data_IF_076512944782
#
_entry.id   IF_076512944782
#
_cell.length_a   1.000
_cell.length_b   1.000
_cell.length_c   1.000
_cell.angle_alpha   90.00
_cell.angle_beta   90.00
_cell.angle_gamma   90.00
#
_symmetry.space_group_name_H-M   'P 1'
#
loop_
_entity.id
_entity.type
_entity.pdbx_description
1 polymer ?
#
# COMPACT_ATOMS: atom_id res chain seq x y z
N UNK A 1 8.38 -4.40 -14.67
CA UNK A 1 9.33 -5.89 -14.67
C UNK A 1 8.65 -6.40 -16.20
N UNK A 2 7.41 -6.78 -16.15
CA UNK A 2 6.49 -7.44 -17.92
C UNK A 2 6.82 -6.41 -18.32
N UNK A 3 6.81 -4.90 -18.27
CA UNK A 3 7.21 -4.20 -19.79
C UNK A 3 8.63 -4.08 -20.50
N UNK A 4 9.52 -4.45 -19.31
CA UNK A 4 10.66 -5.39 -20.24
C UNK A 4 11.08 -6.29 -20.45
N UNK A 5 10.10 -7.47 -19.90
CA UNK A 5 9.89 -8.63 -20.88
C UNK A 5 9.35 -8.28 -21.92
N UNK A 6 8.19 -7.41 -22.12
CA UNK A 6 7.66 -7.42 -23.52
C UNK A 6 8.18 -6.79 -24.54
N UNK A 7 9.34 -6.00 -24.32
CA UNK A 7 10.16 -5.10 -24.70
C UNK A 7 11.30 -6.42 -25.70
N UNK A 8 11.34 -7.40 -24.74
CA UNK A 8 12.53 -8.28 -25.04
C UNK A 8 11.40 -9.22 -25.85
N UNK A 9 10.33 -9.35 -26.05
CA UNK A 9 9.55 -10.40 -26.57
C UNK A 9 9.20 -11.91 -26.09
N UNK A 10 9.04 -11.59 -24.56
CA UNK A 10 9.15 -12.40 -23.32
C UNK A 10 7.37 -12.86 -22.95
N UNK A 11 6.92 -13.69 -22.90
CA UNK A 11 5.46 -13.48 -22.50
C UNK A 11 5.30 -13.54 -20.58
N UNK A 12 4.35 -12.57 -20.35
CA UNK A 12 4.29 -13.04 -18.75
C UNK A 12 2.51 -12.84 -18.97
N UNK A 13 2.03 -13.22 -17.79
CA UNK A 13 0.72 -13.66 -16.83
C UNK A 13 0.40 -13.04 -15.87
N UNK A 14 -0.27 -11.93 -15.49
CA UNK A 14 -0.22 -10.95 -13.92
C UNK A 14 -1.65 -11.18 -13.93
N UNK A 15 -1.69 -11.60 -12.52
CA UNK A 15 -3.06 -11.68 -11.83
C UNK A 15 -3.37 -10.72 -10.95
N UNK A 16 -4.33 -10.32 -10.65
CA UNK A 16 -4.62 -9.28 -8.97
C UNK A 16 -3.48 -8.37 -9.21
N UNK A 17 -2.95 -7.62 -9.74
CA UNK A 17 -1.35 -6.98 -9.33
C UNK A 17 -2.37 -6.03 -8.68
N UNK A 18 -1.94 -5.31 -7.08
CA UNK A 18 -2.01 -4.58 -6.95
C UNK A 18 -2.47 -3.11 -7.41
N UNK A 19 -3.67 -1.69 -7.45
CA UNK A 19 -3.68 -0.75 -8.07
C UNK A 19 -3.49 -0.65 -9.93
N UNK A 20 -3.24 -1.81 -10.42
CA UNK A 20 -2.99 -2.43 -11.75
C UNK A 20 -3.96 -2.23 -12.35
N UNK A 21 -4.42 -0.78 -12.72
CA UNK A 21 -5.63 -0.57 -13.97
C UNK A 21 -4.84 0.72 -14.81
N UNK A 22 -5.83 0.70 -16.57
CA UNK A 22 -6.73 -0.47 -16.55
C UNK A 22 -5.07 -1.28 -17.09
N UNK A 23 -5.51 -2.21 -17.56
CA UNK A 23 -5.16 -3.74 -17.81
C UNK A 23 -4.94 -3.29 -19.57
N UNK A 24 -3.42 -3.35 -19.58
CA UNK A 24 -3.02 -3.38 -21.31
C UNK A 24 -2.64 -4.40 -21.96
N UNK A 25 -2.45 -4.07 -22.94
CA UNK A 25 -1.77 -5.26 -24.18
C UNK A 25 -0.28 -5.81 -23.44
N UNK A 26 -0.04 -7.00 -23.42
CA UNK A 26 1.31 -7.55 -22.87
C UNK A 26 1.34 -9.21 -24.35
N UNK A 27 2.05 -9.59 -24.63
CA UNK A 27 1.79 -11.01 -24.65
C UNK A 27 1.77 -11.94 -23.41
N UNK A 28 0.30 -12.70 -23.41
CA UNK A 28 -0.05 -13.34 -22.17
C UNK A 28 -1.46 -12.77 -22.13
N UNK A 29 -1.27 -12.66 -20.32
CA UNK A 29 -2.56 -11.74 -20.09
C UNK A 29 -2.38 -11.52 -18.75
N UNK A 30 -3.74 -10.05 -18.29
CA UNK A 30 -3.88 -9.48 -17.53
C UNK A 30 -4.62 -9.16 -16.87
N UNK A 31 -5.08 -9.39 -15.42
CA UNK A 31 -5.89 -9.06 -14.45
C UNK A 31 -5.55 -8.17 -13.61
N UNK A 32 -6.66 -6.79 -13.57
CA UNK A 32 -6.57 -5.97 -12.92
C UNK A 32 -7.05 -6.57 -11.22
N UNK A 33 -6.16 -6.08 -10.63
CA UNK A 33 -6.27 -6.29 -8.61
C UNK A 33 -6.43 -5.35 -7.84
N UNK A 34 -6.74 -5.44 -6.34
CA UNK A 34 -7.29 -4.48 -5.51
C UNK A 34 -6.78 -3.05 -5.95
N UNK A 35 -7.64 -2.13 -5.61
CA UNK A 35 -7.48 -0.77 -5.66
C UNK A 35 -8.08 -0.70 -6.80
N UNK A 36 -8.20 -1.36 -7.85
CA UNK A 36 -8.54 -0.53 -9.36
C UNK A 36 -10.02 0.08 -9.25
N UNK A 37 -10.06 1.25 -10.19
CA UNK A 37 -11.78 1.30 -9.98
C UNK A 37 -12.77 0.21 -10.49
N UNK A 38 -12.18 -0.01 -11.29
CA UNK A 38 -12.94 -1.50 -12.26
C UNK A 38 -12.68 -2.12 -12.47
N UNK A 39 -13.13 -3.80 -12.23
CA UNK A 39 -12.79 -4.88 -12.52
C UNK A 39 -12.10 -5.54 -13.92
N UNK A 40 -11.33 -5.74 -14.53
CA UNK A 40 -10.79 -5.20 -15.63
C UNK A 40 -9.98 -6.60 -16.37
N UNK A 41 -9.38 -6.14 -17.52
CA UNK A 41 -8.35 -7.84 -17.77
C UNK A 41 -7.95 -7.29 -19.39
N UNK A 42 -7.31 -7.69 -19.88
CA UNK A 42 -6.31 -7.87 -20.90
C UNK A 42 -6.29 -9.55 -21.43
N UNK A 43 -7.26 -10.16 -22.27
CA UNK A 43 -7.54 -9.24 -22.99
C UNK A 43 -8.78 -9.51 -22.40
N UNK A 44 -9.59 -8.08 -22.95
CA UNK A 44 -10.92 -7.72 -22.55
C UNK A 44 -11.68 -8.95 -22.01
N UNK A 45 -12.15 -9.52 -22.77
CA UNK A 45 -13.10 -11.33 -22.59
C UNK A 45 -12.63 -11.52 -21.91
N UNK A 46 -11.22 -12.17 -21.08
CA UNK A 46 -10.87 -12.97 -19.94
C UNK A 46 -11.70 -13.25 -18.98
N UNK A 47 -12.02 -11.99 -18.65
CA UNK A 47 -13.02 -12.28 -17.42
C UNK A 47 -14.72 -12.87 -17.54
N UNK A 48 -14.84 -11.94 -18.59
CA UNK A 48 -16.45 -12.77 -19.02
C UNK A 48 -16.61 -14.04 -19.38
N UNK A 49 -15.36 -15.06 -19.85
CA UNK A 49 -14.92 -16.23 -19.57
C UNK A 49 -14.81 -17.01 -18.61
N UNK A 50 -14.03 -16.41 -17.90
CA UNK A 50 -14.07 -16.65 -15.99
C UNK A 50 -15.02 -17.25 -15.48
N UNK A 51 -16.30 -16.05 -16.11
CA UNK A 51 -17.43 -15.89 -14.89
C UNK A 51 -18.56 -17.10 -16.09
N UNK A 52 -18.11 -17.31 -16.85
CA UNK A 52 -18.95 -18.57 -17.66
C UNK A 52 -18.62 -19.31 -17.39
N UNK A 53 -17.40 -19.91 -16.82
CA UNK A 53 -16.92 -21.23 -16.52
C UNK A 53 -17.01 -21.80 -14.95
N UNK A 54 -17.14 -20.31 -14.11
CA UNK A 54 -17.29 -20.51 -13.01
C UNK A 54 -17.97 -20.10 -11.99
N UNK A 55 -19.21 -19.58 -12.50
CA UNK A 55 -19.96 -19.12 -12.22
C UNK A 55 -19.91 -17.58 -11.25
N UNK A 56 -18.69 -17.06 -11.40
CA UNK A 56 -18.13 -15.62 -10.68
C UNK A 56 -17.03 -15.70 -10.72
N UNK A 57 -16.48 -14.41 -10.51
CA UNK A 57 -14.78 -14.31 -9.60
C UNK A 57 -15.10 -12.95 -8.74
N UNK A 58 -14.77 -13.28 -7.67
CA UNK A 58 -14.92 -12.52 -6.32
C UNK A 58 -13.36 -11.58 -6.01
N UNK A 59 -13.13 -11.22 -6.16
CA UNK A 59 -12.02 -10.59 -6.04
C UNK A 59 -11.60 -10.13 -4.41
N UNK A 60 -12.32 -9.42 -4.07
CA UNK A 60 -12.73 -9.11 -2.83
C UNK A 60 -13.65 -8.94 -1.24
N UNK A 61 -13.74 -9.90 -0.31
CA UNK A 61 -14.41 -9.49 0.56
C UNK A 61 -14.04 -8.40 1.31
N UNK A 62 -14.30 -7.51 2.28
CA UNK A 62 -13.90 -6.90 3.12
C UNK A 62 -14.33 -7.22 4.54
N UNK A 63 -12.87 -7.19 4.93
CA UNK A 63 -13.16 -7.78 6.45
C UNK A 63 -13.82 -7.11 7.48
N UNK A 64 -13.71 -5.99 7.12
CA UNK A 64 -14.76 -5.25 8.15
C UNK A 64 -15.87 -5.10 8.19
N UNK A 65 -16.55 -5.32 7.28
CA UNK A 65 -18.24 -5.40 6.63
C UNK A 65 -18.48 -5.97 8.12
N UNK A 66 -19.53 -5.26 8.58
CA UNK A 66 -20.56 -5.56 9.45
C UNK A 66 -21.22 -6.69 9.32
N UNK A 67 -21.81 -7.63 8.28
CA UNK A 67 -21.54 -8.87 8.35
C UNK A 67 -20.64 -10.27 8.57
N UNK A 68 -19.50 -9.44 8.80
CA UNK A 68 -18.71 -10.60 9.54
C UNK A 68 -18.43 -10.29 11.31
N UNK A 69 -19.14 -9.83 11.73
CA UNK A 69 -19.58 -9.56 13.00
C UNK A 69 -20.07 -11.42 13.66
N UNK A 70 -20.43 -12.02 12.46
CA UNK A 70 -20.58 -13.60 11.95
C UNK A 70 -19.46 -14.14 11.63
N UNK A 71 -19.04 -15.18 12.61
CA UNK A 71 -17.74 -15.66 11.75
C UNK A 71 -17.96 -16.46 10.92
N UNK A 72 -18.67 -17.44 10.97
CA UNK A 72 -18.77 -18.52 10.19
C UNK A 72 -19.35 -17.84 8.84
N UNK A 73 -19.71 -17.02 8.80
CA UNK A 73 -20.66 -16.24 7.62
C UNK A 73 -19.03 -15.57 7.06
N UNK A 74 -18.21 -14.96 7.41
CA UNK A 74 -16.88 -14.58 7.50
C UNK A 74 -16.30 -15.93 6.42
N UNK A 75 -15.44 -17.17 7.42
CA UNK A 75 -15.27 -18.40 6.79
C UNK A 75 -15.70 -19.02 5.82
N UNK A 76 -17.06 -19.28 5.72
CA UNK A 76 -17.82 -19.48 4.41
C UNK A 76 -17.76 -18.80 3.28
N UNK A 77 -17.39 -17.31 3.13
CA UNK A 77 -17.56 -16.28 2.39
C UNK A 77 -16.07 -16.23 1.98
N UNK A 78 -14.69 -16.75 2.93
CA UNK A 78 -13.13 -16.41 2.36
C UNK A 78 -12.79 -17.87 2.16
N UNK A 79 -13.74 -18.85 2.16
CA UNK A 79 -13.57 -20.18 1.24
C UNK A 79 -14.01 -19.89 0.21
N UNK A 80 -15.27 -19.81 -0.31
CA UNK A 80 -15.91 -19.59 -1.72
C UNK A 80 -15.03 -18.83 -2.01
N UNK A 81 -14.51 -17.43 -2.13
CA UNK A 81 -13.99 -16.69 -2.74
C UNK A 81 -12.73 -17.19 -3.22
N UNK A 82 -12.21 -17.50 -2.25
CA UNK A 82 -10.36 -18.42 -2.17
C UNK A 82 -10.39 -19.44 -3.41
N UNK A 83 -11.55 -20.68 -3.31
CA UNK A 83 -11.97 -21.12 -4.50
C UNK A 83 -11.58 -20.86 -5.56
N UNK A 84 -12.65 -19.69 -6.04
CA UNK A 84 -13.18 -18.81 -7.15
C UNK A 84 -11.62 -18.42 -7.79
N UNK A 85 -10.86 -17.75 -7.04
CA UNK A 85 -9.73 -17.20 -6.98
C UNK A 85 -8.70 -18.47 -7.50
N UNK A 86 -8.74 -19.23 -6.90
CA UNK A 86 -7.42 -20.18 -7.05
C UNK A 86 -8.31 -20.93 -8.55
N UNK A 87 -9.46 -21.45 -8.87
CA UNK A 87 -9.94 -21.91 -9.96
C UNK A 87 -9.36 -20.87 -10.93
N UNK A 88 -9.91 -19.61 -11.22
CA UNK A 88 -9.61 -18.31 -12.27
C UNK A 88 -8.35 -18.76 -12.30
N UNK A 89 -7.52 -18.71 -11.53
CA UNK A 89 -5.79 -18.34 -11.49
C UNK A 89 -5.18 -19.60 -12.37
N UNK A 90 -5.48 -20.77 -11.77
CA UNK A 90 -5.21 -21.95 -12.88
C UNK A 90 -5.61 -22.30 -14.17
N UNK A 91 -6.89 -21.62 -14.29
CA UNK A 91 -7.63 -21.63 -15.56
C UNK A 91 -6.93 -20.75 -16.52
N UNK A 92 -5.98 -19.24 -16.12
CA UNK A 92 -5.69 -18.37 -16.80
C UNK A 92 -4.52 -18.65 -17.32
N UNK A 93 -3.88 -18.91 -16.44
CA UNK A 93 -2.11 -19.52 -16.19
C UNK A 93 -2.22 -20.94 -16.92
N UNK A 94 -3.26 -21.84 -17.36
CA UNK A 94 -3.05 -22.85 -18.23
C UNK A 94 -3.20 -22.68 -19.83
N UNK A 95 -4.41 -21.51 -19.74
CA UNK A 95 -4.60 -20.87 -21.08
C UNK A 95 -3.48 -20.03 -21.99
N UNK A 96 -3.07 -19.52 -21.48
CA UNK A 96 -2.28 -18.68 -21.55
C UNK A 96 -0.47 -19.34 -21.05
N UNK A 97 -0.49 -20.69 -21.51
CA UNK A 97 0.78 -21.63 -21.26
C UNK A 97 2.15 -21.32 -22.22
N UNK A 98 3.10 -21.63 -21.54
CA UNK A 98 4.36 -21.32 -22.13
C UNK A 98 4.71 -19.39 -21.38
N UNK A 99 3.93 -18.93 -20.70
CA UNK A 99 4.44 -17.49 -20.29
C UNK A 99 5.57 -18.07 -19.45
N UNK A 100 6.93 -16.57 -19.10
CA UNK A 100 8.07 -16.58 -18.86
C UNK A 100 7.78 -16.53 -17.60
N UNK A 101 7.07 -15.50 -17.47
CA UNK A 101 6.65 -14.94 -16.16
C UNK A 101 4.82 -15.17 -15.17
N UNK A 102 4.79 -15.78 -14.01
CA UNK A 102 3.27 -15.79 -13.89
C UNK A 102 3.43 -15.05 -12.71
N UNK A 103 2.72 -14.18 -12.75
CA UNK A 103 2.81 -13.04 -11.08
C UNK A 103 0.65 -12.99 -10.72
N UNK A 104 0.71 -13.99 -9.58
CA UNK A 104 -0.23 -14.11 -9.00
C UNK A 104 -0.29 -13.38 -7.66
N UNK A 105 -1.20 -12.96 -7.47
CA UNK A 105 -1.46 -12.10 -5.63
C UNK A 105 -2.92 -13.22 -5.06
N UNK A 106 -2.55 -13.45 -4.20
CA UNK A 106 -3.47 -13.98 -2.87
C UNK A 106 -3.54 -12.92 -1.78
N UNK A 107 -5.08 -11.94 -2.21
CA UNK A 107 -5.19 -11.43 -1.08
C UNK A 107 -5.95 -11.79 -0.03
N UNK A 108 -6.31 -13.03 -0.06
CA UNK A 108 -7.10 -13.56 1.20
C UNK A 108 -6.50 -14.08 2.43
N UNK A 109 -4.93 -14.32 2.16
CA UNK A 109 -3.91 -14.45 3.56
C UNK A 109 -3.96 -13.37 4.29
N UNK A 110 -4.26 -11.81 3.68
CA UNK A 110 -4.55 -10.88 4.22
C UNK A 110 -5.85 -10.58 5.29
N UNK A 111 -6.71 -11.02 4.69
CA UNK A 111 -7.67 -10.56 4.74
C UNK A 111 -8.09 -11.61 6.72
N UNK A 112 -8.04 -13.43 6.49
CA UNK A 112 -7.83 -13.79 7.63
C UNK A 112 -7.27 -13.21 8.70
N UNK A 113 -5.29 -13.06 8.41
CA UNK A 113 -4.45 -12.37 9.58
C UNK A 113 -5.33 -10.72 9.85
N UNK A 114 -5.82 -9.76 8.93
CA UNK A 114 -6.55 -8.91 9.77
C UNK A 114 -7.49 -9.18 10.70
N UNK A 115 -8.30 -9.87 10.33
CA UNK A 115 -9.83 -10.49 10.54
C UNK A 115 -9.77 -11.54 11.80
N UNK A 116 -8.86 -12.50 11.95
CA UNK A 116 -8.80 -13.91 13.18
C UNK A 116 -7.39 -13.79 12.96
N UNK A 117 -6.40 -13.13 13.67
CA UNK A 117 -5.21 -13.08 14.12
C UNK A 117 -4.91 -14.04 15.21
N UNK A 118 -5.70 -14.10 16.52
CA UNK A 118 -5.83 -14.94 17.82
C UNK A 118 -6.12 -16.35 17.37
N UNK A 119 -7.28 -16.56 16.35
CA UNK A 119 -6.92 -17.97 16.11
C UNK A 119 -6.20 -18.46 15.19
N UNK A 120 -5.66 -17.67 13.98
CA UNK A 120 -4.07 -18.27 13.26
C UNK A 120 -2.79 -18.49 14.52
N UNK A 121 -3.15 -17.58 15.52
CA UNK A 121 -2.08 -17.83 16.39
C UNK A 121 -2.37 -19.00 17.26
N UNK A 122 -3.42 -19.36 17.18
CA UNK A 122 -4.25 -20.61 18.25
C UNK A 122 -3.91 -21.85 17.67
N UNK A 123 -4.20 -22.72 18.56
CA UNK A 123 -4.05 -24.37 18.23
C UNK A 123 -5.38 -25.02 18.93
N UNK A 124 -6.42 -24.63 19.37
CA UNK A 124 -7.98 -25.09 19.64
C UNK A 124 -8.72 -24.12 19.21
N UNK A 125 -9.87 -24.58 19.06
CA UNK A 125 -11.10 -24.48 18.82
C UNK A 125 -11.45 -24.13 17.64
N UNK A 126 -12.75 -23.97 17.14
CA UNK A 126 -13.57 -24.53 15.86
C UNK A 126 -12.70 -23.16 14.66
N UNK A 127 -12.58 -21.85 15.14
CA UNK A 127 -12.00 -20.80 13.85
C UNK A 127 -10.58 -20.84 13.75
N UNK A 128 -9.94 -21.59 14.60
CA UNK A 128 -8.22 -21.84 14.87
C UNK A 128 -8.06 -23.06 13.49
N UNK A 129 -9.18 -24.18 13.89
CA UNK A 129 -8.93 -25.25 13.12
C UNK A 129 -9.24 -24.67 11.17
N UNK A 130 -10.57 -23.79 11.30
CA UNK A 130 -11.06 -22.94 10.23
C UNK A 130 -10.00 -22.22 9.45
N UNK A 131 -9.00 -21.25 10.19
CA UNK A 131 -7.74 -21.08 9.86
C UNK A 131 -6.81 -21.66 9.32
N UNK A 132 -6.91 -22.78 10.04
CA UNK A 132 -5.43 -23.71 9.27
C UNK A 132 -5.76 -24.70 8.37
N UNK A 133 -7.12 -25.11 8.29
CA UNK A 133 -7.81 -25.39 7.13
C UNK A 133 -7.49 -24.58 5.67
N UNK A 134 -8.06 -22.81 5.63
CA UNK A 134 -7.66 -22.24 4.62
C UNK A 134 -6.39 -22.27 4.37
N UNK A 135 -4.98 -22.37 5.33
CA UNK A 135 -4.16 -21.75 4.94
C UNK A 135 -3.57 -23.48 4.24
N UNK A 136 -3.77 -24.45 4.87
CA UNK A 136 -3.47 -25.81 4.05
C UNK A 136 -4.25 -25.46 2.82
N UNK A 137 -5.47 -25.09 2.10
CA UNK A 137 -6.16 -24.94 0.75
C UNK A 137 -4.93 -24.03 -0.28
N UNK A 138 -4.33 -23.09 0.50
CA UNK A 138 -3.65 -21.55 -0.15
C UNK A 138 -2.51 -22.82 -0.20
N UNK A 139 -2.15 -23.56 0.43
CA UNK A 139 -0.60 -24.81 0.00
C UNK A 139 -1.18 -25.84 -0.98
N UNK A 140 -1.76 -26.14 -1.02
CA UNK A 140 -2.80 -26.98 -2.29
C UNK A 140 -2.98 -26.13 -3.66
N UNK A 141 -3.02 -24.80 -3.51
CA UNK A 141 -3.14 -24.28 -4.63
C UNK A 141 -1.62 -23.99 -5.65
N UNK A 142 -1.35 -23.87 -4.33
CA UNK A 142 0.68 -23.69 -4.76
C UNK A 142 1.00 -24.56 -5.57
N UNK A 143 0.97 -26.06 -4.90
CA UNK A 143 0.58 -27.62 -5.18
C UNK A 143 0.52 -27.52 -6.45
N UNK A 144 -1.15 -27.22 -6.93
CA UNK A 144 -1.40 -27.28 -7.96
C UNK A 144 -0.53 -26.41 -9.37
N UNK A 145 -0.10 -25.59 -8.88
CA UNK A 145 0.91 -25.31 -10.20
C UNK A 145 2.19 -25.49 -10.22
N UNK A 146 2.81 -26.27 -8.87
CA UNK A 146 4.12 -27.15 -9.27
C UNK A 146 3.64 -28.52 -9.96
N UNK A 147 2.50 -29.18 -9.87
CA UNK A 147 2.30 -30.14 -10.65
C UNK A 147 1.68 -29.24 -12.47
N UNK A 148 0.96 -28.58 -12.53
CA UNK A 148 0.64 -28.29 -13.36
C UNK A 148 1.83 -27.66 -14.39
N UNK A 149 2.62 -27.24 -13.74
CA UNK A 149 4.24 -26.76 -15.05
C UNK A 149 5.63 -26.65 -14.47
N UNK A 150 6.31 -26.76 -15.60
CA UNK A 150 7.99 -27.31 -14.65
C UNK A 150 8.18 -25.99 -15.10
N UNK A 151 8.56 -25.79 -13.25
CA UNK A 151 9.08 -24.75 -12.93
C UNK A 151 10.81 -24.87 -13.03
N UNK A 152 11.28 -23.57 -13.18
CA UNK A 152 13.04 -23.45 -12.54
C UNK A 152 12.96 -22.57 -11.70
N UNK A 153 12.00 -21.68 -11.14
CA UNK A 153 11.75 -21.39 -10.24
C UNK A 153 10.72 -20.99 -9.57
N UNK A 154 10.14 -20.93 -8.71
CA UNK A 154 8.66 -20.43 -7.59
C UNK A 154 9.02 -19.36 -6.83
N UNK A 155 8.85 -18.46 -6.74
CA UNK A 155 9.09 -16.94 -5.49
C UNK A 155 7.57 -17.50 -4.91
N UNK A 156 7.33 -17.63 -3.27
CA UNK A 156 6.78 -16.95 -2.71
C UNK A 156 6.94 -15.97 -1.93
N UNK A 157 6.91 -14.80 -1.97
CA UNK A 157 6.76 -13.42 -1.39
C UNK A 157 5.42 -12.74 -0.86
N UNK A 158 5.65 -12.17 0.55
CA UNK A 158 4.94 -11.60 0.80
C UNK A 158 5.56 -10.00 1.14
N UNK A 159 4.34 -9.30 0.56
CA UNK A 159 4.55 -7.86 0.53
C UNK A 159 4.87 -7.11 2.27
N UNK A 160 4.04 -7.71 2.78
CA UNK A 160 4.91 -7.59 4.59
C UNK A 160 4.64 -8.80 5.18
N UNK A 161 5.24 -9.02 6.64
CA UNK A 161 4.53 -9.79 7.29
C UNK A 161 3.50 -9.47 8.52
N UNK A 162 2.81 -10.37 9.05
CA UNK A 162 1.70 -9.98 9.58
C UNK A 162 1.48 -10.16 11.23
N UNK A 163 1.08 -9.76 12.35
CA UNK A 163 1.37 -9.87 13.38
C UNK A 163 0.42 -9.12 14.47
N UNK A 164 -0.62 -9.27 16.07
CA UNK A 164 -1.52 -8.96 16.12
C UNK A 164 -1.64 -7.92 16.04
N UNK A 165 -3.13 -7.03 16.38
CA UNK A 165 -3.25 -5.38 16.38
C UNK A 165 -3.16 -5.54 17.68
N UNK A 166 -2.34 -5.05 18.80
CA UNK A 166 -2.55 -4.97 20.69
C UNK A 166 -2.82 -3.37 20.61
N UNK A 167 -2.53 -2.54 20.16
CA UNK A 167 -2.52 -1.10 20.67
C UNK A 167 -3.43 -0.18 18.84
N UNK A 168 -3.53 1.04 20.04
CA UNK A 168 -4.53 2.15 19.71
C UNK A 168 -3.59 3.21 19.74
N UNK A 169 -3.03 4.40 19.22
CA UNK A 169 -2.26 5.36 19.07
C UNK A 169 -3.01 6.56 18.41
N UNK A 170 -3.34 7.47 19.16
CA UNK A 170 -3.93 8.64 18.50
C UNK A 170 -3.00 10.04 18.78
N UNK A 171 -1.91 10.01 17.34
CA UNK A 171 -1.52 10.72 16.98
C UNK A 171 -1.90 12.31 17.02
N UNK A 172 -3.04 12.37 16.49
CA UNK A 172 -4.25 13.51 16.48
C UNK A 172 -3.92 14.21 17.95
N UNK A 173 -4.21 13.45 18.92
CA UNK A 173 -4.23 14.07 20.07
C UNK A 173 -3.18 14.58 20.61
N UNK A 174 -2.23 13.67 20.55
CA UNK A 174 -0.80 13.76 21.10
C UNK A 174 -0.23 15.10 20.46
N UNK A 175 -0.66 15.47 19.22
CA UNK A 175 0.33 16.57 18.47
C UNK A 175 -0.60 17.72 19.05
N UNK A 176 -1.77 17.86 19.34
CA UNK A 176 -2.50 18.58 19.93
C UNK A 176 -2.36 19.23 21.05
N UNK A 177 -2.22 18.27 22.08
CA UNK A 177 -1.98 18.15 23.48
C UNK A 177 -0.41 18.74 23.77
N UNK A 178 0.43 18.75 22.80
CA UNK A 178 1.78 19.03 22.67
C UNK A 178 1.93 20.03 22.32
N UNK A 179 0.73 21.31 22.00
CA UNK A 179 1.17 22.08 21.26
C UNK A 179 1.52 22.15 19.91
N UNK A 180 1.70 21.24 19.66
CA UNK A 180 2.50 20.61 17.86
C UNK A 180 1.58 21.48 16.60
N UNK A 181 0.22 20.82 16.89
CA UNK A 181 -1.31 21.20 16.27
C UNK A 181 -1.98 22.32 17.36
N UNK A 182 -2.47 23.52 16.42
CA UNK A 182 -3.48 24.01 16.91
C UNK A 182 -4.94 24.11 16.08
N UNK A 183 -6.24 23.24 17.43
CA UNK A 183 -7.01 22.59 16.81
C UNK A 183 -8.11 22.89 17.66
N UNK A 184 -9.78 22.78 17.09
CA UNK A 184 -10.73 23.15 17.79
C UNK A 184 -11.10 22.03 18.66
N UNK A 185 -10.87 21.61 19.73
CA UNK A 185 -11.07 20.55 20.42
C UNK A 185 -12.41 20.12 20.82
N UNK A 186 -13.58 20.81 20.42
CA UNK A 186 -14.67 20.27 20.48
C UNK A 186 -15.15 20.20 19.63
N UNK A 187 -16.95 19.81 19.26
CA UNK A 187 -17.49 19.91 18.21
C UNK A 187 -18.25 21.19 17.21
N UNK A 188 -18.30 21.73 18.83
CA UNK A 188 -18.84 23.53 18.91
C UNK A 188 -17.67 24.16 18.54
N UNK A 189 -16.58 24.23 18.68
CA UNK A 189 -15.32 24.33 18.15
C UNK A 189 -15.18 24.82 17.18
N UNK A 190 -15.22 23.01 16.64
CA UNK A 190 -14.77 23.27 14.91
C UNK A 190 -16.10 23.44 14.16
N UNK A 191 -17.56 23.65 14.91
CA UNK A 191 -18.35 24.25 14.45
C UNK A 191 -18.28 25.98 13.62
N UNK A 192 -17.86 26.37 15.07
CA UNK A 192 -17.48 28.22 15.25
C UNK A 192 -16.46 28.25 14.06
N UNK A 193 -15.17 27.10 14.03
CA UNK A 193 -13.76 26.91 12.89
C UNK A 193 -14.76 27.10 11.80
N UNK A 194 -15.02 26.34 11.47
CA UNK A 194 -15.72 26.12 9.62
C UNK A 194 -16.19 27.39 9.91
N UNK A 195 -17.03 27.71 10.63
CA UNK A 195 -18.01 29.29 10.12
C UNK A 195 -16.74 30.33 9.89
N UNK A 196 -15.96 30.71 11.05
CA UNK A 196 -14.77 31.67 10.55
C UNK A 196 -13.60 31.46 9.35
N UNK A 197 -13.53 30.37 9.14
CA UNK A 197 -12.71 29.92 8.02
C UNK A 197 -13.35 29.54 6.74
N UNK A 198 -14.93 29.96 6.89
CA UNK A 198 -15.13 30.37 5.44
C UNK A 198 -15.65 31.87 5.81
N UNK A 199 -15.81 32.31 6.86
CA UNK A 199 -15.51 33.88 6.52
C UNK A 199 -14.46 34.24 6.08
N UNK A 200 -13.20 33.81 6.57
CA UNK A 200 -11.84 34.37 6.06
C UNK A 200 -11.83 34.33 4.68
N UNK A 201 -12.10 33.60 3.97
CA UNK A 201 -11.96 33.31 2.74
C UNK A 201 -12.96 33.93 1.93
N UNK A 202 -13.59 34.57 2.49
CA UNK A 202 -14.64 35.75 1.56
C UNK A 202 -13.68 36.87 1.90
N UNK A 203 -12.96 37.41 3.38
CA UNK A 203 -12.62 38.32 3.69
C UNK A 203 -10.99 38.51 2.58
N UNK A 204 -10.52 37.40 2.22
CA UNK A 204 -9.68 37.65 1.76
C UNK A 204 -9.61 37.67 0.09
N UNK A 205 -11.11 36.89 -0.53
CA UNK A 205 -11.06 37.86 -1.75
C UNK A 205 -11.74 39.03 -1.72
N UNK A 206 -12.59 39.54 -0.63
CA UNK A 206 -12.96 40.85 -0.77
C UNK A 206 -12.45 42.03 -0.63
N UNK A 207 -11.03 41.66 0.15
CA UNK A 207 -9.72 42.66 0.61
C UNK A 207 -9.14 42.99 -0.85
N UNK A 208 -9.03 41.98 -1.79
CA UNK A 208 -8.73 42.17 -3.35
C UNK A 208 -9.58 43.22 -4.01
N UNK A 209 -10.86 43.05 -3.75
CA UNK A 209 -11.76 43.98 -4.55
C UNK A 209 -12.69 44.85 -4.22
N UNK A 210 -11.99 46.03 -4.42
CA UNK A 210 -12.90 46.80 -4.21
C UNK A 210 -14.56 47.05 -4.86
N UNK A 211 -15.75 47.14 -4.43
CA UNK A 211 -16.93 46.37 -4.53
C UNK A 211 -17.62 45.44 -5.80
N UNK A 212 -17.63 44.43 -5.08
CA UNK A 212 -19.41 44.81 -5.15
C UNK A 212 -20.28 43.02 -4.74
N UNK A 213 -21.04 43.57 -3.85
CA UNK A 213 -21.98 42.61 -3.29
C UNK A 213 -22.83 41.51 -3.95
N UNK A 214 -22.77 41.44 -4.85
CA UNK A 214 -23.53 40.54 -6.14
C UNK A 214 -23.03 39.60 -6.55
N UNK A 215 -21.87 38.89 -6.63
CA UNK A 215 -21.59 38.24 -7.97
C UNK A 215 -21.38 36.25 -7.01
N UNK A 216 -21.68 36.80 -5.45
CA UNK A 216 -21.33 35.62 -4.48
C UNK A 216 -22.53 34.52 -4.71
N UNK A 217 -23.67 34.86 -5.54
CA UNK A 217 -24.71 34.06 -5.40
C UNK A 217 -24.69 33.34 -6.89
N UNK A 218 -24.01 33.67 -7.64
CA UNK A 218 -23.86 32.41 -9.04
C UNK A 218 -22.35 31.72 -8.82
N UNK A 219 -21.45 31.82 -7.92
CA UNK A 219 -20.44 31.13 -7.46
C UNK A 219 -20.84 30.00 -6.90
N UNK A 220 -21.52 29.41 -6.32
CA UNK A 220 -22.06 28.34 -5.51
C UNK A 220 -22.44 27.02 -6.33
N UNK A 221 -22.59 27.36 -8.09
CA UNK A 221 -22.59 26.03 -8.89
C UNK A 221 -21.74 26.05 -9.38
N UNK A 222 -20.19 26.15 -9.10
CA UNK A 222 -18.97 25.62 -10.02
C UNK A 222 -17.65 25.14 -9.46
N UNK A 223 -17.94 25.03 -7.41
CA UNK A 223 -16.90 24.56 -7.39
C UNK A 223 -16.98 22.90 -6.88
N UNK A 224 -17.11 21.85 -7.75
CA UNK A 224 -16.80 20.78 -7.96
C UNK A 224 -16.01 20.18 -8.73
N UNK A 225 -14.43 19.88 -8.25
CA UNK A 225 -13.48 19.24 -9.41
C UNK A 225 -12.29 20.45 -9.17
N UNK A 226 -11.65 20.48 -8.58
CA UNK A 226 -9.45 20.32 -8.78
C UNK A 226 -9.40 20.43 -7.26
N UNK A 227 -9.22 18.67 -6.38
CA UNK A 227 -8.28 18.60 -5.39
C UNK A 227 -7.17 18.24 -6.44
N UNK A 228 -5.85 19.23 -6.10
CA UNK A 228 -4.61 19.33 -6.34
C UNK A 228 -4.18 18.60 -5.19
N UNK A 229 -2.84 17.56 -5.55
CA UNK A 229 -2.48 16.93 -4.74
C UNK A 229 -1.37 17.53 -3.90
N UNK A 230 -1.84 17.73 -2.44
CA UNK A 230 -0.97 18.60 -1.53
C UNK A 230 -2.08 19.31 -0.12
N UNK A 231 -2.96 19.65 -0.52
CA UNK A 231 -3.76 20.12 0.40
C UNK A 231 -4.35 19.21 0.88
N UNK A 232 -3.93 19.44 2.90
CA UNK A 232 -4.84 18.73 3.76
C UNK A 232 -6.42 19.06 3.72
N UNK A 233 -6.99 17.66 3.67
CA UNK A 233 -8.55 17.73 3.15
C UNK A 233 -9.06 18.64 4.20
N UNK A 234 -10.44 19.49 3.64
CA UNK A 234 -10.81 20.06 4.59
C UNK A 234 -11.91 19.97 5.55
N UNK A 235 -11.51 18.45 5.92
CA UNK A 235 -12.54 18.08 6.83
C UNK A 235 -11.33 17.48 8.25
N UNK A 236 -10.07 17.91 8.15
CA UNK A 236 -9.30 18.30 9.32
C UNK A 236 -9.20 19.30 10.11
N UNK A 237 -9.64 19.29 11.69
CA UNK A 237 -9.68 20.42 12.14
C UNK A 237 -8.49 20.43 12.91
N UNK A 238 -7.56 21.45 11.63
CA UNK A 238 -6.22 21.94 11.95
C UNK A 238 -6.19 23.36 11.45
N UNK A 239 -5.96 24.48 12.75
CA UNK A 239 -5.36 25.98 11.63
C UNK A 239 -4.28 25.60 11.21
N UNK A 240 -3.90 25.47 9.79
CA UNK A 240 -2.72 25.44 9.67
C UNK A 240 -1.85 27.01 9.35
N UNK A 241 -2.58 27.82 9.95
CA UNK A 241 -1.88 29.43 10.24
C UNK A 241 -0.77 29.49 11.56
N UNK A 242 -1.81 28.68 12.55
CA UNK A 242 -1.14 28.60 13.52
C UNK A 242 -0.15 27.18 14.00
N UNK A 243 -0.49 26.30 13.27
CA UNK A 243 0.11 24.93 13.61
C UNK A 243 1.33 24.60 13.08
N UNK A 244 2.50 24.06 13.74
CA UNK A 244 3.99 23.74 13.20
C UNK A 244 4.03 22.46 12.54
N UNK A 245 3.43 21.46 12.35
CA UNK A 245 2.94 20.40 11.73
C UNK A 245 1.45 20.50 11.46
N UNK A 246 1.11 18.98 10.40
CA UNK A 246 -0.17 18.83 10.28
C UNK A 246 -0.18 17.26 9.72
N UNK A 247 -1.35 16.89 10.09
CA UNK A 247 -1.36 15.10 9.58
C UNK A 247 -2.12 14.98 8.24
N UNK A 248 -2.00 14.28 7.49
CA UNK A 248 -2.73 13.02 6.19
C UNK A 248 -3.06 12.38 6.85
N UNK A 249 -4.15 11.62 6.36
CA UNK A 249 -4.75 10.66 6.18
C UNK A 249 -3.96 9.40 5.29
N UNK A 250 -3.16 8.49 6.00
CA UNK A 250 -2.30 7.62 6.09
C UNK A 250 -2.91 5.88 6.71
N UNK A 251 -2.50 4.94 6.07
CA UNK A 251 -3.29 3.56 6.68
C UNK A 251 -2.90 3.59 8.14
N UNK A 252 -3.73 2.86 8.96
CA UNK A 252 -3.57 3.06 10.07
C UNK A 252 -2.29 2.14 10.53
N UNK A 253 -1.33 1.64 9.92
CA UNK A 253 -0.13 0.99 10.19
C UNK A 253 1.10 1.65 10.63
N UNK A 254 1.09 2.95 10.36
CA UNK A 254 1.83 3.64 10.86
C UNK A 254 1.73 5.49 11.11
N UNK A 255 2.39 6.01 11.65
CA UNK A 255 2.18 7.65 12.04
C UNK A 255 2.83 8.04 10.65
N UNK A 256 2.44 9.35 10.36
CA UNK A 256 3.43 10.12 9.44
C UNK A 256 2.83 11.80 9.97
N UNK A 257 3.87 12.72 9.90
CA UNK A 257 3.43 13.74 10.51
C UNK A 257 4.56 14.67 9.33
N UNK A 258 3.85 15.94 8.80
CA UNK A 258 4.55 16.83 8.43
C UNK A 258 4.57 18.03 8.78
N UNK A 259 5.98 18.77 8.79
CA UNK A 259 6.48 20.07 9.47
C UNK A 259 5.43 20.97 8.47
N UNK A 260 5.10 22.07 9.15
CA UNK A 260 4.77 23.41 7.85
C UNK A 260 5.55 24.19 7.99
N UNK A 261 6.23 24.07 6.60
CA UNK A 261 7.65 24.23 6.51
C UNK A 261 7.49 25.58 5.61
N UNK A 262 8.22 26.90 5.64
CA UNK A 262 7.79 27.84 5.24
C UNK A 262 8.68 27.99 3.88
N UNK A 263 8.29 28.31 3.03
CA UNK A 263 8.96 28.06 1.05
C UNK A 263 8.40 26.65 1.08
N UNK A 264 7.94 25.69 1.44
CA UNK A 264 7.60 24.14 1.06
C UNK A 264 6.07 24.28 1.26
N UNK A 265 5.35 24.75 2.32
CA UNK A 265 3.89 25.09 2.09
C UNK A 265 3.67 25.88 2.07
N UNK A 266 1.85 26.05 1.26
CA UNK A 266 2.00 27.02 1.18
C UNK A 266 1.44 28.13 2.70
N UNK A 267 0.98 27.64 3.41
CA UNK A 267 0.68 27.92 4.69
C UNK A 267 1.92 28.07 5.85
N UNK A 268 3.19 27.81 5.43
CA UNK A 268 4.37 27.44 6.16
C UNK A 268 4.58 28.99 7.51
N UNK A 269 4.84 28.18 8.50
CA UNK A 269 5.05 29.26 9.25
C UNK A 269 6.58 28.51 10.37
N UNK A 270 6.81 27.39 10.42
CA UNK A 270 8.12 27.17 9.98
C UNK A 270 9.62 27.46 9.74
N UNK A 271 10.07 28.40 10.16
CA UNK A 271 11.45 29.13 9.21
C UNK A 271 12.61 27.36 9.16
N UNK A 272 13.34 27.60 8.06
CA UNK A 272 14.15 26.62 7.55
C UNK A 272 15.10 26.06 9.17
N UNK A 273 15.71 27.10 9.59
CA UNK A 273 16.42 26.80 10.47
C UNK A 273 15.74 25.91 12.42
N UNK A 274 14.44 26.13 12.21
CA UNK A 274 13.95 25.58 13.42
C UNK A 274 13.12 24.23 12.75
N UNK A 275 13.67 23.73 11.27
CA UNK A 275 12.88 22.56 11.10
C UNK A 275 13.46 20.96 11.69
N UNK A 276 14.96 20.60 11.76
CA UNK A 276 15.49 20.04 12.75
C UNK A 276 15.10 20.02 13.74
N UNK A 277 15.37 21.16 15.16
CA UNK A 277 14.79 21.45 16.20
C UNK A 277 13.75 20.55 16.55
N UNK A 278 12.58 20.96 15.49
CA UNK A 278 11.36 20.35 15.52
C UNK A 278 11.11 19.16 15.78
N UNK A 279 11.82 18.58 14.55
CA UNK A 279 11.48 17.08 14.07
C UNK A 279 12.26 16.20 15.67
N UNK A 280 13.59 16.82 16.26
CA UNK A 280 14.02 16.10 17.36
C UNK A 280 12.88 16.19 18.49
N UNK A 281 12.56 17.42 18.70
CA UNK A 281 11.04 17.83 19.89
C UNK A 281 10.15 16.71 19.49
N UNK A 282 9.86 16.58 18.05
CA UNK A 282 9.02 15.84 18.06
C UNK A 282 9.06 13.67 18.67
N UNK A 283 10.35 13.79 18.03
CA UNK A 283 10.86 12.17 18.81
C UNK A 283 10.98 12.52 20.26
N UNK A 284 11.30 13.29 20.67
CA UNK A 284 11.20 13.22 22.41
C UNK A 284 9.97 12.95 22.56
N UNK A 285 9.27 13.96 22.81
CA UNK A 285 7.83 13.68 22.49
C UNK A 285 7.11 12.42 22.58
N UNK A 286 7.71 11.94 21.07
CA UNK A 286 7.23 10.10 20.77
C UNK A 286 7.78 9.37 22.39
N UNK A 287 8.89 9.70 22.29
CA UNK A 287 10.15 8.68 23.60
C UNK A 287 9.30 8.82 24.77
N UNK A 288 8.88 10.31 25.49
CA UNK A 288 8.16 10.08 26.68
C UNK A 288 6.53 9.44 26.72
N UNK A 289 5.96 9.81 25.44
CA UNK A 289 4.93 8.96 25.39
C UNK A 289 5.15 7.34 25.77
N UNK A 290 6.18 6.76 24.70
CA UNK A 290 6.03 5.44 24.65
C UNK A 290 6.72 5.21 26.34
N UNK A 291 7.87 5.12 26.93
CA UNK A 291 8.28 5.64 27.98
C UNK A 291 7.01 5.55 29.51
N UNK A 292 6.13 6.19 29.31
CA UNK A 292 4.72 6.72 30.24
C UNK A 292 3.80 5.86 29.82
N UNK A 293 3.44 5.14 28.80
CA UNK A 293 2.27 4.23 28.47
C UNK A 293 3.27 2.57 28.66
N UNK A 294 4.47 2.45 28.05
CA UNK A 294 5.02 1.29 28.47
C UNK A 294 4.91 0.82 27.06
N UNK A 295 4.99 1.48 26.27
CA UNK A 295 4.52 1.08 24.66
C UNK A 295 5.89 1.55 23.55
N UNK A 296 6.54 0.40 22.81
CA UNK A 296 7.09 1.00 21.88
C UNK A 296 6.68 1.98 20.41
N UNK A 297 7.72 3.30 20.41
CA UNK A 297 7.01 4.13 19.08
C UNK A 297 8.42 4.60 18.94
N UNK A 298 8.95 3.63 17.54
CA UNK A 298 10.10 4.18 16.51
C UNK A 298 9.82 5.19 15.92
N UNK A 299 10.88 6.31 15.37
CA UNK A 299 10.25 7.42 14.58
C UNK A 299 11.39 7.40 13.87
N UNK A 300 11.40 7.48 12.65
CA UNK A 300 11.97 7.55 11.65
C UNK A 300 12.10 8.81 10.60
N UNK A 301 13.28 9.42 10.38
CA UNK A 301 13.06 10.35 9.35
C UNK A 301 13.12 10.28 7.96
N UNK A 302 12.45 11.05 7.03
CA UNK A 302 12.27 10.23 5.61
C UNK A 302 13.39 9.83 5.13
N UNK A 303 14.84 10.51 5.27
CA UNK A 303 15.91 10.48 4.77
C UNK A 303 16.31 9.32 5.44
N UNK A 304 16.04 8.79 5.86
CA UNK A 304 16.61 7.29 7.02
C UNK A 304 15.91 6.27 6.19
N UNK A 305 14.70 6.81 5.63
CA UNK A 305 14.13 5.18 5.39
C UNK A 305 13.93 5.42 3.37
N UNK A 306 13.90 6.41 2.96
CA UNK A 306 13.81 6.70 1.64
C UNK A 306 14.66 7.99 1.39
N UNK A 307 15.11 7.86 0.01
CA UNK A 307 15.78 8.11 -1.56
C UNK A 307 15.60 8.47 -2.51
N UNK A 308 16.08 9.44 -3.43
CA UNK A 308 15.30 9.51 -4.47
C UNK A 308 14.69 10.78 -4.56
N UNK A 309 14.03 11.06 -6.06
CA UNK A 309 13.64 12.54 -6.47
C UNK A 309 12.03 12.71 -6.19
N UNK A 310 11.28 12.11 -5.31
CA UNK A 310 10.41 12.39 -4.70
C UNK A 310 10.59 12.37 -2.96
N UNK A 311 11.66 12.16 -2.27
CA UNK A 311 12.21 12.19 -1.06
C UNK A 311 10.97 13.91 -0.35
N UNK A 312 11.11 14.80 -1.39
CA UNK A 312 10.81 16.10 -0.36
C UNK A 312 8.91 15.92 -0.32
N UNK A 313 7.82 14.85 -1.17
CA UNK A 313 6.40 14.80 -0.82
C UNK A 313 6.25 13.52 0.16
N UNK A 314 7.62 13.36 0.92
CA UNK A 314 7.22 12.29 1.79
C UNK A 314 6.87 12.87 3.17
N UNK A 315 6.32 12.09 4.40
CA UNK A 315 5.90 12.89 6.07
C UNK A 315 7.34 12.95 6.07
N UNK A 316 7.63 14.13 6.79
CA UNK A 316 8.99 14.36 7.67
C UNK A 316 9.71 13.56 8.68
N UNK A 317 8.52 12.95 9.70
CA UNK A 317 8.34 12.13 10.10
C UNK A 317 7.23 10.72 10.11
N UNK A 318 8.18 9.30 9.96
CA UNK A 318 7.12 8.39 10.29
C UNK A 318 7.41 7.37 11.42
N UNK A 319 6.13 6.99 11.95
CA UNK A 319 6.53 6.34 13.12
C UNK A 319 5.70 5.05 13.27
N UNK A 320 6.43 4.27 13.75
CA UNK A 320 5.93 2.67 13.92
C UNK A 320 6.11 2.48 15.36
N UNK A 321 5.01 2.14 15.18
CA UNK A 321 3.99 1.42 17.00
C UNK A 321 4.18 0.29 17.13
N UNK A 322 5.02 -0.28 18.28
CA UNK A 322 4.55 -1.77 18.90
C UNK A 322 5.01 -2.38 17.41
N UNK A 323 6.15 -2.51 16.85
CA UNK A 323 6.49 -2.88 15.39
C UNK A 323 5.82 -3.11 14.26
N UNK A 324 4.54 -2.28 14.02
CA UNK A 324 3.62 -2.35 13.24
C UNK A 324 2.06 -3.00 13.44
N UNK A 325 2.63 -3.45 15.37
CA UNK A 325 0.88 -3.91 16.04
C UNK A 325 -0.03 -3.11 16.35
N UNK A 326 1.04 -1.72 16.25
CA UNK A 326 -0.30 -0.16 17.11
C UNK A 326 -0.53 0.23 15.32
N UNK A 327 -2.33 0.56 15.99
CA UNK A 327 -2.85 1.26 14.90
C UNK A 327 -2.94 2.50 15.77
N UNK A 328 -2.41 3.48 14.42
CA UNK A 328 -2.28 4.93 14.68
C UNK A 328 -3.73 5.49 14.53
N UNK A 329 -4.04 6.27 15.25
CA UNK A 329 -5.30 7.51 14.71
C UNK A 329 -5.52 8.83 14.57
N UNK A 330 -6.03 9.24 14.29
CA UNK A 330 -6.20 10.69 14.08
C UNK A 330 -7.62 11.30 14.63
N UNK A 331 -8.02 11.23 15.81
CA UNK A 331 -9.15 11.46 16.71
C UNK A 331 -8.61 12.92 17.37
N UNK A 332 -8.86 14.11 16.73
CA UNK A 332 -8.48 15.34 17.49
C UNK A 332 -9.18 15.61 18.86
N UNK A 333 -10.52 15.37 18.72
CA UNK A 333 -11.39 15.34 19.87
C UNK A 333 -11.35 14.57 21.05
N UNK A 334 -11.13 13.07 20.71
CA UNK A 334 -10.48 12.21 21.99
C UNK A 334 -9.74 12.80 22.49
N UNK A 335 -10.69 11.96 23.93
CA UNK A 335 -9.48 12.44 25.07
C UNK A 335 -8.12 11.23 26.00
N UNK A 336 -7.75 11.23 25.02
CA UNK A 336 -6.97 9.82 24.40
C UNK A 336 -5.71 9.48 24.09
N UNK A 337 -4.50 8.92 24.43
CA UNK A 337 -3.43 9.00 23.41
C UNK A 337 -3.25 7.20 23.40
N UNK A 338 -3.34 6.42 24.21
CA UNK A 338 -3.33 4.82 23.89
C UNK A 338 -4.33 4.10 24.62
N UNK A 339 -4.18 3.64 23.92
CA UNK A 339 -5.49 2.26 24.34
C UNK A 339 -4.18 0.79 24.17
N UNK A 340 -4.98 -0.07 24.96
CA UNK A 340 -4.30 -1.50 24.94
C UNK A 340 -5.90 -2.31 24.43
N UNK A 341 -6.03 -2.20 23.10
CA UNK A 341 -6.96 -2.93 22.39
C UNK A 341 -7.01 -2.72 20.52
N UNK A 342 -7.27 -3.84 20.19
CA UNK A 342 -7.01 -3.78 19.16
C UNK A 342 -8.14 -2.60 18.18
N UNK A 343 -7.71 -2.33 16.86
CA UNK A 343 -8.20 -1.28 16.36
C UNK A 343 -10.11 -1.42 16.39
N UNK A 344 -10.50 -2.66 16.07
CA UNK A 344 -11.75 -2.92 16.56
C UNK A 344 -11.77 -4.55 16.60
N UNK A 345 -13.09 -5.00 16.97
CA UNK A 345 -13.23 -6.44 16.97
C UNK A 345 -13.49 -7.30 15.60
N UNK A 346 -13.31 -6.18 14.40
CA UNK A 346 -12.98 -7.06 13.01
C UNK A 346 -11.50 -6.73 12.51
N UNK A 347 -10.94 -6.52 13.04
CA UNK A 347 -9.31 -5.75 12.89
C UNK A 347 -8.50 -6.15 13.70
N UNK A 348 -8.07 -7.61 14.13
CA UNK A 348 -7.17 -8.26 15.59
C UNK A 348 -6.12 -8.51 15.04
N UNK A 349 -5.52 -8.62 13.67
CA UNK A 349 -4.34 -8.54 13.06
C UNK A 349 -4.31 -7.23 12.40
N UNK A 350 -2.65 -7.24 12.55
CA UNK A 350 -1.92 -5.69 11.69
C UNK A 350 -0.58 -6.10 10.96
N UNK A 351 0.24 -5.82 10.15
CA UNK A 351 1.58 -5.69 9.44
C UNK A 351 2.55 -5.87 10.79
N UNK A 352 3.57 -6.41 9.80
CA UNK A 352 4.78 -6.37 10.43
C UNK A 352 5.78 -6.08 9.29
N UNK A 353 7.13 -5.63 9.54
CA UNK A 353 8.38 -5.64 8.69
C UNK A 353 8.69 -6.58 8.20
N UNK A 354 8.71 -7.09 8.81
CA UNK A 354 9.65 -8.72 7.93
C UNK A 354 8.38 -9.66 7.88
N UNK A 355 8.38 -10.46 6.53
CA UNK A 355 7.67 -10.99 5.72
C UNK A 355 8.15 -12.21 5.85
N UNK A 356 7.49 -13.58 4.42
CA UNK A 356 8.13 -14.63 3.83
C UNK A 356 8.55 -14.36 2.40
N UNK A 357 9.62 -15.21 2.52
CA UNK A 357 10.03 -15.35 1.09
C UNK A 357 10.40 -16.82 1.31
N UNK A 358 9.80 -17.71 0.16
CA UNK A 358 10.51 -18.66 -0.39
C UNK A 358 10.80 -18.82 -1.91
N UNK A 359 11.78 -19.76 -2.22
CA UNK A 359 12.45 -19.69 -3.68
C UNK A 359 12.54 -21.53 -3.42
N UNK A 360 11.94 -21.91 -4.46
CA UNK A 360 11.63 -23.28 -4.51
C UNK A 360 11.92 -23.77 -5.98
N UNK A 361 12.55 -24.75 -6.42
CA UNK A 361 12.60 -24.89 -7.70
C UNK A 361 14.69 -25.31 -7.88
N UNK A 362 14.91 -25.94 -9.76
CA UNK A 362 15.61 -26.33 -9.70
C UNK A 362 17.00 -24.77 -9.74
N UNK A 363 15.79 -23.74 -10.03
CA UNK A 363 17.07 -22.64 -9.63
C UNK A 363 18.24 -22.29 -8.25
N UNK A 364 17.39 -22.57 -7.48
CA UNK A 364 17.78 -22.41 -5.83
C UNK A 364 18.55 -23.10 -5.11
N UNK A 365 19.32 -23.02 -4.16
CA UNK A 365 20.21 -23.42 -3.31
C UNK A 365 19.14 -23.88 -2.12
N UNK A 366 19.70 -24.85 -1.31
CA UNK A 366 19.37 -25.01 0.26
C UNK A 366 20.04 -23.52 1.14
N UNK A 367 18.95 -22.75 1.38
CA UNK A 367 19.59 -21.93 2.39
C UNK A 367 18.29 -21.59 3.48
N UNK A 368 18.59 -20.81 4.99
CA UNK A 368 17.58 -20.79 5.56
C UNK A 368 17.86 -19.34 6.31
N UNK A 369 17.23 -18.42 7.13
CA UNK A 369 17.80 -17.19 7.77
C UNK A 369 18.11 -16.47 6.94
N UNK A 370 17.73 -16.23 5.34
CA UNK A 370 18.40 -15.26 4.64
C UNK A 370 17.86 -13.78 5.07
N UNK A 371 18.89 -12.60 4.64
CA UNK A 371 18.58 -11.40 5.43
C UNK A 371 18.36 -10.82 3.63
N UNK A 372 16.99 -10.74 3.42
CA UNK A 372 16.26 -9.91 1.79
C UNK A 372 15.58 -8.71 2.00
N UNK A 373 15.83 -7.98 1.26
CA UNK A 373 14.62 -6.99 1.20
C UNK A 373 13.84 -7.62 -0.14
N UNK A 374 12.59 -6.75 0.34
CA UNK A 374 11.64 -6.81 -0.98
C UNK A 374 12.44 -6.25 -2.00
N UNK A 375 12.86 -5.04 -2.58
CA UNK A 375 13.78 -4.53 -3.14
C UNK A 375 14.48 -5.96 -3.89
N UNK A 376 15.11 -7.08 -3.93
CA UNK A 376 15.78 -7.83 -4.25
C UNK A 376 14.59 -8.80 -5.35
N UNK A 377 13.81 -8.66 -4.78
CA UNK A 377 12.83 -9.40 -5.84
C UNK A 377 12.58 -9.14 -7.23
N UNK A 378 12.50 -7.87 -7.55
CA UNK A 378 12.97 -7.52 -9.03
C UNK A 378 14.14 -7.96 -9.63
N UNK A 379 14.87 -7.77 -9.04
CA UNK A 379 16.69 -8.03 -9.53
C UNK A 379 16.37 -9.20 -9.48
N UNK A 380 16.13 -10.50 -8.86
CA UNK A 380 16.06 -11.46 -8.58
C UNK A 380 14.96 -12.00 -9.85
N UNK A 381 14.24 -11.77 -10.19
CA UNK A 381 12.80 -12.06 -11.72
C UNK A 381 13.94 -11.76 -12.89
N UNK A 382 14.31 -10.65 -12.66
CA UNK A 382 15.35 -9.92 -13.88
C UNK A 382 16.66 -10.88 -14.31
N UNK A 383 17.13 -11.43 -13.19
CA UNK A 383 18.25 -12.31 -13.45
C UNK A 383 18.00 -13.76 -13.74
N UNK A 384 16.57 -14.10 -13.36
CA UNK A 384 16.56 -15.37 -13.65
C UNK A 384 15.84 -15.34 -15.14
N UNK A 385 14.96 -14.74 -15.69
CA UNK A 385 14.82 -13.98 -16.92
C UNK A 385 15.83 -13.71 -17.93
N UNK A 386 16.77 -13.25 -17.98
CA UNK A 386 17.60 -12.38 -18.26
C UNK A 386 18.00 -11.40 -18.74
N UNK A 387 16.79 -10.44 -18.41
CA UNK A 387 15.91 -9.36 -18.86
C UNK A 387 17.00 -8.29 -18.25
N UNK A 388 16.75 -7.34 -19.27
CA UNK A 388 17.90 -5.76 -18.99
C UNK A 388 16.73 -4.74 -18.23
N UNK A 389 17.67 -4.02 -17.10
CA UNK A 389 16.76 -3.06 -16.45
C UNK A 389 17.40 -1.79 -17.65
N UNK A 390 16.29 -0.89 -17.74
CA UNK A 390 16.36 0.29 -18.40
C UNK A 390 18.02 0.96 -17.54
N UNK A 391 17.53 0.91 -15.76
CA UNK A 391 18.36 1.64 -14.93
C UNK A 391 18.67 0.69 -13.77
N UNK A 392 19.78 1.37 -12.56
CA UNK A 392 19.92 0.51 -11.70
C UNK A 392 19.08 0.40 -10.85
N UNK A 393 18.65 -0.74 -10.57
CA UNK A 393 17.60 -1.41 -9.36
C UNK A 393 18.15 -1.38 -7.66
N UNK A 394 17.51 -0.58 -6.73
CA UNK A 394 17.84 -0.44 -5.42
C UNK A 394 17.93 -1.40 -4.89
N UNK A 395 17.47 -2.66 -5.27
CA UNK A 395 17.72 -4.02 -5.15
C UNK A 395 18.81 -4.40 -5.31
N UNK A 396 19.39 -6.07 -5.18
CA UNK A 396 20.53 -6.70 -5.77
C UNK A 396 19.86 -8.09 -6.34
N UNK A 397 20.44 -9.02 -6.95
CA UNK A 397 20.65 -10.56 -6.80
C UNK A 397 21.50 -10.81 -5.51
N UNK A 398 21.03 -12.00 -4.43
CA UNK A 398 21.23 -12.39 -3.45
C UNK A 398 22.58 -13.59 -3.74
N UNK A 399 23.89 -13.01 -3.27
CA UNK A 399 25.10 -13.99 -3.66
C UNK A 399 24.72 -15.19 -3.22
N UNK A 400 25.33 -16.53 -3.62
CA UNK A 400 24.96 -17.70 -3.19
C UNK A 400 23.59 -18.47 -2.82
N UNK A 401 22.86 -17.84 -2.88
CA UNK A 401 21.43 -18.33 -3.25
C UNK A 401 20.55 -19.18 -4.57
N UNK A 402 21.48 -18.45 -5.96
CA UNK A 402 21.36 -19.53 -7.21
C UNK A 402 22.38 -20.66 -6.70
N UNK A 403 22.15 -21.54 -8.38
CA UNK A 403 22.43 -22.80 -8.67
C UNK A 403 22.73 -22.93 -9.76
N UNK A 404 23.64 -23.77 -10.70
CA UNK A 404 23.66 -24.01 -12.16
C UNK A 404 23.22 -23.14 -13.09
N UNK A 405 22.68 -22.87 -13.88
CA UNK A 405 22.52 -22.02 -15.26
C UNK A 405 22.66 -20.77 -14.22
N UNK A 406 22.34 -20.40 -13.02
CA UNK A 406 21.52 -19.24 -12.25
C UNK A 406 22.81 -18.68 -11.57
N UNK A 407 23.91 -19.57 -11.05
CA UNK A 407 24.82 -19.20 -10.33
C UNK A 407 25.79 -17.97 -10.37
N UNK A 408 26.11 -17.96 -11.63
CA UNK A 408 26.54 -16.65 -12.23
C UNK A 408 25.86 -15.53 -12.85
N UNK A 409 23.92 -15.71 -12.74
CA UNK A 409 23.82 -14.41 -13.30
C UNK A 409 23.73 -13.22 -12.64
N UNK A 410 23.74 -11.87 -13.99
CA UNK A 410 24.24 -10.49 -12.98
C UNK A 410 22.69 -9.96 -13.59
N UNK A 411 22.70 -8.75 -13.26
CA UNK A 411 21.95 -7.75 -13.93
C UNK A 411 22.55 -6.93 -14.81
N UNK A 412 22.08 -7.09 -15.61
CA UNK A 412 22.53 -6.28 -17.24
C UNK A 412 21.82 -5.01 -17.06
N UNK A 413 22.29 -4.31 -17.88
CA UNK A 413 21.93 -2.62 -18.07
C UNK A 413 21.62 -2.41 -19.42
N UNK A 414 20.21 -2.04 -19.85
CA UNK A 414 19.70 -1.57 -21.41
C UNK A 414 21.30 -0.63 -21.55
N UNK A 415 21.54 -0.59 -23.12
CA UNK A 415 22.49 0.48 -23.20
C UNK A 415 21.87 1.27 -24.10
N UNK A 416 22.25 2.34 -24.16
CA UNK A 416 21.44 3.78 -24.72
C UNK A 416 20.43 3.64 -25.81
N UNK A 417 20.99 2.73 -26.91
CA UNK A 417 20.03 2.47 -28.09
C UNK A 417 18.65 1.46 -27.39
N UNK A 418 19.52 0.47 -26.50
CA UNK A 418 18.07 -0.47 -26.05
C UNK A 418 17.18 0.72 -25.04
N UNK A 419 17.31 1.36 -24.91
CA UNK A 419 16.92 2.77 -23.44
C UNK A 419 15.87 3.32 -24.14
N UNK A 420 16.43 4.44 -25.69
CA UNK A 420 15.76 4.59 -26.51
C UNK A 420 14.53 4.06 -27.10
N UNK A 421 14.99 2.62 -27.92
CA UNK A 421 13.30 1.84 -28.38
C UNK A 421 12.75 1.13 -27.21
N UNK A 422 13.39 1.30 -26.06
CA UNK A 422 12.29 0.78 -24.92
C UNK A 422 11.48 2.10 -24.78
N UNK A 423 11.79 2.85 -24.52
CA UNK A 423 11.09 4.58 -24.65
C UNK A 423 9.80 4.63 -25.66
N UNK A 424 10.24 4.49 -26.92
CA UNK A 424 9.13 4.15 -27.69
C UNK A 424 8.39 3.35 -27.62
N UNK A 425 8.95 2.25 -27.40
CA UNK A 425 8.09 0.81 -26.69
C UNK A 425 6.93 1.33 -25.84
N UNK A 426 7.04 1.92 -24.54
CA UNK A 426 6.31 2.42 -23.73
C UNK A 426 5.34 3.18 -24.39
N UNK A 427 5.68 4.18 -24.89
CA UNK A 427 4.78 5.19 -25.87
C UNK A 427 3.95 4.36 -26.63
N UNK A 428 4.40 3.42 -27.08
CA UNK A 428 3.34 2.89 -28.50
C UNK A 428 2.28 2.14 -27.49
N UNK A 429 2.83 1.62 -26.51
CA UNK A 429 1.67 0.58 -25.84
C UNK A 429 1.00 1.80 -24.74
N UNK A 430 1.23 3.08 -24.22
CA UNK A 430 0.53 4.12 -23.90
C UNK A 430 -1.15 4.70 -25.15
N UNK A 431 -0.24 4.71 -26.34
CA UNK A 431 -1.39 4.75 -27.46
C UNK A 431 -2.11 3.97 -27.42
N UNK A 432 -1.89 2.74 -27.94
CA UNK A 432 -2.55 1.52 -28.20
C UNK A 432 -3.58 1.16 -26.78
N UNK A 433 -3.51 1.47 -25.67
CA UNK A 433 -4.46 1.24 -24.61
C UNK A 433 -5.24 2.17 -24.18
N UNK A 434 -5.36 3.42 -25.04
CA UNK A 434 -5.55 4.17 -25.20
C UNK A 434 -5.42 5.40 -23.72
N UNK A 435 -4.36 4.87 -22.84
CA UNK A 435 -3.58 5.82 -21.39
C UNK A 435 -3.66 7.34 -21.89
N UNK A 436 -4.60 8.27 -21.54
CA UNK A 436 -3.66 9.36 -21.50
C UNK A 436 -2.60 9.81 -20.81
N UNK A 437 -1.70 10.74 -21.15
CA UNK A 437 -0.88 10.94 -19.67
C UNK A 437 -1.82 11.49 -18.31
N UNK A 438 -1.65 10.87 -17.30
CA UNK A 438 -1.97 11.30 -15.93
C UNK A 438 -0.40 12.25 -16.13
N UNK A 439 -0.96 13.80 -16.28
CA UNK A 439 -0.11 15.04 -16.12
C UNK A 439 -0.18 15.46 -14.92
#
# INVERSE_FOLDING_TARGET
IWDFMSFEGLSSVIIDYPMLYPPYRIDGAMVSGLGSPTKASYPPELLDEAERVFGGYEEFIRPQDPKYDDLDKFFEDLFRSFELKAKTSLYIAKKYEGWNLLFDVVSHTDWLFHRCWPFVAGEDGKYSKLSAEFLEQVGDFIEEYLKSFDLDALLLVSDHGSGPNTHRFNLARLMVSSGFIESPTSPLGYLKYLVREEERKVSEVLSKVGVMRSVIAKLKRRRRKKAISGSVPSFYPIDLDRSRVFLLNHTTHFGAIYVNLKGREPSGIVEPNDYEPLRELIVEEMAKVASKFGISIKSFRKEEIYWGPHVDWLPDLVLLVEEGGGAVEHDFFGKWIVKNESLSRRYLGSHRRHGLFVGFGPAFKSAKNLKLSILDIAPMIAGLLGVKFPWEPDGSIPKGLFRGKYEDMRLEKMSKKEKLGFKAFLTSIKFKSGLKERS
#
